data_IF_908668420962
#
_entry.id   IF_908668420962
#
_cell.length_a   1.000
_cell.length_b   1.000
_cell.length_c   1.000
_cell.angle_alpha   90.00
_cell.angle_beta   90.00
_cell.angle_gamma   90.00
#
_symmetry.space_group_name_H-M   'P 1'
#
loop_
_entity.id
_entity.type
_entity.pdbx_description
1 polymer ?
#
# COMPACT_ATOMS: atom_id res chain seq x y z
N UNK A 1 -12.05 2.45 -13.42
CA UNK A 1 -12.07 2.57 -11.99
C UNK A 1 -13.34 3.60 -11.54
N UNK A 2 -14.01 3.75 -11.85
CA UNK A 2 -15.60 4.33 -11.58
C UNK A 2 -16.08 2.72 -10.71
N UNK A 3 -16.29 1.54 -12.08
CA UNK A 3 -16.69 0.24 -11.69
C UNK A 3 -16.14 -0.39 -10.22
N UNK A 4 -15.03 -0.03 -9.80
CA UNK A 4 -14.44 -0.91 -9.31
C UNK A 4 -14.71 0.10 -7.54
N UNK A 5 -14.74 1.67 -7.69
CA UNK A 5 -15.04 2.29 -6.48
C UNK A 5 -16.81 1.66 -6.27
N UNK A 6 -17.47 1.65 -7.37
CA UNK A 6 -19.31 1.25 -7.45
C UNK A 6 -19.16 -0.38 -6.85
N UNK A 7 -18.40 -1.75 -6.63
CA UNK A 7 -17.99 -2.45 -6.59
C UNK A 7 -18.16 -2.17 -5.03
N UNK A 8 -16.81 -1.58 -4.27
CA UNK A 8 -16.23 -1.36 -2.91
C UNK A 8 -17.88 -0.65 -2.05
N UNK A 9 -17.78 0.43 -2.82
CA UNK A 9 -19.28 1.25 -2.17
C UNK A 9 -20.21 -0.10 -1.84
N UNK A 10 -20.81 -0.62 -2.54
CA UNK A 10 -21.97 -1.74 -3.04
C UNK A 10 -21.93 -2.81 -2.23
N UNK A 11 -20.71 -3.13 -2.20
CA UNK A 11 -20.26 -3.97 -1.23
C UNK A 11 -19.86 -4.07 0.60
N UNK A 12 -19.82 -2.89 0.78
CA UNK A 12 -19.40 -1.79 1.80
C UNK A 12 -20.29 -2.00 3.24
N UNK A 13 -19.67 -2.92 4.04
CA UNK A 13 -20.66 -2.93 5.60
C UNK A 13 -21.18 -1.99 6.10
N UNK A 14 -21.45 -0.83 5.80
CA UNK A 14 -22.40 0.12 6.05
C UNK A 14 -22.54 0.42 4.89
N UNK A 15 -24.22 1.85 5.12
CA UNK A 15 -24.31 2.46 4.16
C UNK A 15 -23.46 3.61 3.83
N UNK A 16 -23.84 3.79 2.33
CA UNK A 16 -22.58 5.10 1.82
C UNK A 16 -23.07 6.46 2.52
N UNK A 17 -23.86 6.75 3.18
CA UNK A 17 -23.47 8.18 4.17
C UNK A 17 -22.53 7.85 5.04
N UNK A 18 -22.56 6.81 5.77
CA UNK A 18 -21.90 6.75 6.82
C UNK A 18 -20.06 5.92 6.56
N UNK A 19 -19.96 5.55 5.58
CA UNK A 19 -18.50 5.31 4.84
C UNK A 19 -17.57 6.57 4.99
N UNK A 20 -17.95 7.76 5.37
CA UNK A 20 -17.13 8.93 5.16
C UNK A 20 -16.54 9.34 6.78
N UNK A 21 -17.38 8.35 7.63
CA UNK A 21 -17.35 8.34 9.05
C UNK A 21 -16.45 7.19 9.51
N UNK A 22 -16.24 6.42 8.50
CA UNK A 22 -15.31 5.27 8.94
C UNK A 22 -13.93 5.60 8.97
N UNK A 23 -12.79 4.79 9.86
CA UNK A 23 -11.53 4.98 9.90
C UNK A 23 -10.66 3.88 9.75
N UNK A 24 -9.98 3.61 9.49
CA UNK A 24 -9.28 2.42 8.95
C UNK A 24 -9.18 1.51 10.27
N UNK A 25 -9.26 1.77 12.00
CA UNK A 25 -9.61 1.08 12.79
C UNK A 25 -11.06 0.29 12.78
N UNK A 26 -11.76 0.88 12.04
CA UNK A 26 -12.83 0.55 11.69
C UNK A 26 -13.17 -0.54 11.59
N UNK A 27 -12.78 -0.54 10.21
CA UNK A 27 -12.42 -1.44 9.26
C UNK A 27 -11.61 -2.81 9.06
N UNK A 28 -10.18 -2.58 10.21
CA UNK A 28 -10.02 -3.83 11.10
C UNK A 28 -10.77 -4.59 11.85
N UNK A 29 -11.67 -3.84 12.73
CA UNK A 29 -12.22 -4.41 13.48
C UNK A 29 -13.47 -5.10 13.10
N UNK A 30 -14.34 -4.60 11.65
CA UNK A 30 -14.90 -5.32 10.85
C UNK A 30 -14.39 -6.69 10.24
N UNK A 31 -13.44 -6.59 9.84
CA UNK A 31 -12.70 -7.44 9.34
C UNK A 31 -11.94 -8.69 9.80
N UNK A 32 -11.70 -8.29 11.44
CA UNK A 32 -11.21 -9.08 12.49
C UNK A 32 -12.47 -9.82 12.91
N UNK A 33 -13.91 -8.85 13.00
CA UNK A 33 -15.03 -9.58 13.56
C UNK A 33 -15.85 -10.41 12.41
N UNK A 34 -15.34 -10.94 11.46
CA UNK A 34 -15.68 -12.07 10.59
C UNK A 34 -17.11 -10.54 9.87
N UNK A 35 -17.76 -9.45 10.21
CA UNK A 35 -18.24 -8.83 9.64
C UNK A 35 -17.98 -8.33 8.30
N UNK A 36 -16.70 -8.56 7.14
CA UNK A 36 -16.30 -8.50 5.99
C UNK A 36 -15.38 -9.73 5.61
N UNK A 37 -15.37 -9.60 4.75
CA UNK A 37 -14.61 -11.72 3.93
C UNK A 37 -13.26 -10.72 3.44
N UNK A 38 -13.56 -9.73 2.66
CA UNK A 38 -12.12 -8.96 1.97
C UNK A 38 -11.96 -7.51 2.38
N UNK A 39 -10.72 -7.37 3.12
CA UNK A 39 -10.16 -6.30 3.89
C UNK A 39 -8.97 -5.65 2.67
N UNK A 40 -9.53 -4.69 1.88
CA UNK A 40 -8.04 -3.75 1.23
C UNK A 40 -6.81 -3.10 2.13
N UNK A 41 -5.64 -3.79 2.10
CA UNK A 41 -4.47 -3.27 2.68
C UNK A 41 -3.24 -4.07 2.27
N UNK A 42 -2.53 -3.88 3.02
CA UNK A 42 -0.75 -4.52 2.33
C UNK A 42 -0.30 -5.32 3.24
N UNK A 43 0.48 -6.38 3.11
CA UNK A 43 1.63 -7.10 4.26
C UNK A 43 1.74 -6.20 5.69
N UNK A 44 1.71 -5.14 5.55
CA UNK A 44 1.85 -4.69 6.71
C UNK A 44 0.69 -4.63 8.16
N UNK A 45 -0.72 -4.52 7.36
CA UNK A 45 -1.73 -4.97 8.46
C UNK A 45 -1.70 -6.17 8.93
N UNK A 46 -0.84 -6.87 8.76
CA UNK A 46 -0.72 -8.31 9.47
C UNK A 46 -0.76 -8.48 10.90
N UNK A 47 0.18 -7.58 11.83
CA UNK A 47 0.08 -7.45 13.02
C UNK A 47 -1.49 -7.09 13.80
N UNK A 48 -2.76 -6.22 12.64
CA UNK A 48 -3.68 -6.02 13.31
C UNK A 48 -4.33 -6.69 13.12
N UNK A 49 -4.26 -7.80 11.86
CA UNK A 49 -5.30 -9.39 11.71
C UNK A 49 -4.97 -10.49 12.07
N UNK A 50 -3.67 -10.55 12.25
CA UNK A 50 -2.81 -11.78 13.09
C UNK A 50 -3.75 -13.11 13.98
N UNK A 51 -4.49 -11.82 14.76
CA UNK A 51 -6.01 -12.92 15.95
C UNK A 51 -6.94 -13.71 14.72
N UNK A 52 -6.56 -13.76 13.75
CA UNK A 52 -7.83 -14.31 12.76
C UNK A 52 -7.36 -16.22 12.40
N UNK A 53 -5.71 -15.92 12.89
CA UNK A 53 -4.83 -17.61 12.49
C UNK A 53 -4.59 -17.35 10.84
N UNK A 54 -3.01 -17.93 10.79
CA UNK A 54 -2.44 -17.74 9.49
C UNK A 54 -3.06 -18.56 8.58
N UNK A 55 -3.84 -19.64 8.84
CA UNK A 55 -4.76 -20.66 8.09
C UNK A 55 -5.88 -20.24 7.42
N UNK A 56 -6.53 -18.72 8.24
CA UNK A 56 -7.61 -18.32 7.57
C UNK A 56 -7.54 -16.59 7.15
N UNK A 57 -6.21 -16.34 6.57
CA UNK A 57 -5.82 -15.28 6.49
C UNK A 57 -4.76 -15.50 4.39
N UNK A 58 -5.55 -14.85 3.43
CA UNK A 58 -5.20 -14.58 2.34
C UNK A 58 -5.08 -13.86 1.44
N UNK A 59 -4.12 -13.81 0.20
CA UNK A 59 -4.21 -12.03 -0.59
C UNK A 59 -4.62 -12.67 -1.73
N UNK A 60 -5.26 -11.52 -2.50
CA UNK A 60 -5.86 -11.71 -3.53
C UNK A 60 -5.07 -10.06 -4.39
N UNK A 61 -4.62 -10.12 -5.58
CA UNK A 61 -4.62 -8.68 -6.58
C UNK A 61 -6.26 -8.62 -6.67
N UNK A 62 -5.75 -6.91 -6.65
CA UNK A 62 -6.67 -6.12 -7.11
C UNK A 62 -7.69 -6.27 -8.94
N UNK A 63 -8.44 -7.06 -9.50
CA UNK A 63 -8.78 -6.60 -10.65
C UNK A 63 -9.81 -5.77 -10.87
N UNK A 64 -9.03 -5.18 -11.85
CA UNK A 64 -9.84 -4.27 -12.37
C UNK A 64 -10.96 -4.25 -13.49
N UNK A 65 -10.91 -5.66 -14.31
CA UNK A 65 -11.90 -6.18 -15.40
C UNK A 65 -11.63 -6.24 -16.52
N UNK A 66 -9.70 -6.43 -16.73
CA UNK A 66 -9.08 -6.04 -18.10
C UNK A 66 -8.61 -7.06 -18.75
N UNK A 67 -8.22 -6.95 -19.56
CA UNK A 67 -7.62 -8.05 -20.48
C UNK A 67 -6.27 -8.27 -19.85
N UNK A 68 -5.70 -9.25 -19.64
CA UNK A 68 -4.56 -10.01 -19.35
C UNK A 68 -4.33 -9.74 -17.87
N UNK A 69 -5.54 -9.70 -17.03
CA UNK A 69 -5.07 -9.52 -15.54
C UNK A 69 -5.04 -10.82 -14.73
N UNK A 70 -5.33 -12.43 -15.63
CA UNK A 70 -4.97 -13.20 -15.16
C UNK A 70 -3.31 -13.76 -14.66
N UNK A 71 -2.81 -12.94 -15.16
CA UNK A 71 -1.10 -12.71 -15.13
C UNK A 71 -0.89 -12.09 -14.05
N UNK A 72 -1.66 -11.28 -13.78
CA UNK A 72 -1.66 -10.02 -12.40
C UNK A 72 -1.19 -10.64 -10.95
N UNK A 73 -0.21 -10.11 -10.38
CA UNK A 73 0.65 -10.22 -9.13
C UNK A 73 -0.20 -9.28 -8.42
N UNK A 74 0.32 -9.29 -7.02
CA UNK A 74 0.14 -8.04 -6.26
C UNK A 74 1.29 -7.43 -6.71
N UNK A 75 0.23 -5.66 -6.05
CA UNK A 75 0.90 -4.76 -5.99
C UNK A 75 2.03 -4.77 -4.87
N UNK A 76 3.39 -3.86 -5.37
CA UNK A 76 4.54 -4.12 -5.14
C UNK A 76 5.50 -3.17 -5.28
N UNK A 77 6.46 -3.01 -4.69
CA UNK A 77 7.07 -1.76 -5.17
C UNK A 77 8.83 -0.99 -3.75
N UNK A 78 9.34 -0.10 -3.99
CA UNK A 78 9.99 0.16 -3.06
C UNK A 78 9.23 1.48 -2.56
N UNK A 79 8.67 1.76 -1.44
CA UNK A 79 7.93 3.20 -0.59
C UNK A 79 9.26 3.80 0.00
N UNK A 80 9.75 3.38 0.62
CA UNK A 80 10.06 3.63 1.42
C UNK A 80 11.54 3.71 1.81
N UNK A 81 12.38 5.13 1.69
CA UNK A 81 13.72 5.33 1.52
C UNK A 81 14.76 5.48 3.00
N UNK A 82 15.89 5.14 2.94
CA UNK A 82 17.18 5.32 3.89
C UNK A 82 17.54 6.41 2.84
N UNK A 83 17.49 8.03 3.95
CA UNK A 83 18.30 8.65 2.98
C UNK A 83 19.70 9.29 3.65
N UNK A 84 20.68 9.55 3.46
CA UNK A 84 21.73 10.44 4.08
C UNK A 84 21.60 11.82 3.82
N UNK A 85 22.35 12.32 4.65
CA UNK A 85 22.34 13.77 4.20
C UNK A 85 23.86 14.38 3.43
N UNK A 86 23.84 14.05 2.16
CA UNK A 86 24.88 14.45 1.60
C UNK A 86 25.97 15.99 2.14
N UNK A 87 25.12 16.46 2.65
CA UNK A 87 25.88 17.65 3.51
C UNK A 87 26.37 17.23 4.71
N UNK A 88 26.33 15.85 5.12
CA UNK A 88 27.05 15.97 6.79
C UNK A 88 28.55 15.92 6.56
N UNK A 89 29.28 15.85 7.85
CA UNK A 89 30.35 15.29 7.66
C UNK A 89 30.88 14.35 7.09
N UNK A 90 31.78 13.64 6.16
CA UNK A 90 32.20 12.50 5.66
C UNK A 90 32.57 11.65 6.49
N UNK A 91 32.75 11.61 8.08
CA UNK A 91 32.85 10.52 9.17
C UNK A 91 31.56 10.26 9.72
N UNK A 92 30.10 10.94 9.62
CA UNK A 92 29.06 10.79 9.99
C UNK A 92 28.38 10.09 8.65
N UNK A 93 28.73 10.39 7.63
CA UNK A 93 28.11 9.59 6.59
C UNK A 93 28.46 8.23 6.02
N UNK A 94 30.19 8.24 6.76
CA UNK A 94 30.53 6.65 6.67
C UNK A 94 29.54 5.57 7.46
N UNK A 95 29.93 6.86 9.01
CA UNK A 95 29.05 5.66 10.12
C UNK A 95 27.79 5.40 10.16
N UNK A 96 26.85 6.39 8.87
CA UNK A 96 25.60 5.98 8.61
C UNK A 96 25.63 4.68 8.15
N UNK A 97 26.99 5.01 6.52
CA UNK A 97 26.87 3.90 5.91
C UNK A 97 26.75 2.48 6.08
N UNK A 98 27.85 2.16 7.33
CA UNK A 98 27.90 1.32 8.27
C UNK A 98 27.51 0.66 9.12
N UNK A 99 26.25 1.59 9.37
CA UNK A 99 25.28 0.80 10.61
C UNK A 99 24.13 0.58 9.61
N UNK A 100 23.73 0.84 8.10
CA UNK A 100 23.07 0.77 7.60
C UNK A 100 23.49 -0.72 6.51
N UNK A 101 24.52 -0.78 6.62
CA UNK A 101 24.98 -2.10 5.87
C UNK A 101 25.21 -3.35 7.16
N UNK A 102 25.33 -2.78 8.03
CA UNK A 102 25.18 -3.50 9.40
C UNK A 102 23.52 -4.23 9.35
N UNK A 103 22.96 -3.69 9.31
CA UNK A 103 21.01 -3.57 9.07
C UNK A 103 21.04 -5.01 8.26
N UNK A 104 21.94 -4.92 6.73
CA UNK A 104 21.17 -5.39 5.91
C UNK A 104 21.99 -6.82 5.75
N UNK A 105 23.46 -7.01 6.80
CA UNK A 105 24.13 -8.26 6.29
C UNK A 105 24.47 -8.80 7.68
N UNK A 106 23.79 -8.15 8.76
CA UNK A 106 24.01 -8.96 10.02
C UNK A 106 23.14 -10.01 10.54
N UNK A 107 22.97 -10.82 11.20
CA UNK A 107 21.96 -11.64 11.55
C UNK A 107 21.03 -11.11 12.89
N UNK A 108 21.64 -10.11 13.50
CA UNK A 108 21.05 -9.00 14.52
C UNK A 108 19.97 -8.10 13.21
N UNK A 109 21.00 -7.52 13.01
CA UNK A 109 19.78 -6.33 12.36
C UNK A 109 18.78 -7.40 11.25
N UNK A 110 19.09 -8.40 10.40
CA UNK A 110 18.46 -9.19 9.68
C UNK A 110 16.72 -9.79 10.55
N UNK A 111 17.25 -9.87 11.82
CA UNK A 111 16.57 -10.60 12.27
C UNK A 111 15.89 -9.39 12.90
N UNK A 112 15.92 -8.29 13.24
CA UNK A 112 15.54 -6.71 13.58
C UNK A 112 14.50 -6.46 12.34
N UNK A 113 15.01 -6.24 11.27
CA UNK A 113 14.49 -6.12 10.21
C UNK A 113 13.24 -7.10 9.94
N UNK A 114 13.41 -8.13 9.28
CA UNK A 114 12.67 -9.39 8.94
C UNK A 114 11.70 -9.81 10.25
N UNK A 115 12.02 -10.13 11.57
CA UNK A 115 11.54 -11.03 12.26
C UNK A 115 10.32 -10.11 13.16
N UNK A 116 10.91 -8.67 13.74
CA UNK A 116 10.41 -8.14 14.34
C UNK A 116 9.60 -6.80 14.24
N UNK A 117 10.13 -5.99 13.18
CA UNK A 117 9.61 -5.22 12.58
C UNK A 117 8.64 -5.82 11.22
N UNK A 118 8.78 -6.77 10.92
CA UNK A 118 7.94 -7.08 9.48
C UNK A 118 8.34 -6.34 8.38
N UNK A 119 9.82 -6.11 7.84
CA UNK A 119 10.02 -5.53 6.69
C UNK A 119 10.09 -6.76 5.46
N UNK A 120 9.26 -6.15 4.22
CA UNK A 120 10.04 -6.94 3.19
C UNK A 120 11.23 -6.41 2.71
N UNK A 121 12.20 -6.82 3.07
CA UNK A 121 13.80 -6.61 2.55
C UNK A 121 13.75 -6.70 1.29
N UNK A 122 13.99 -5.46 0.11
CA UNK A 122 14.70 -6.01 -1.44
C UNK A 122 15.89 -6.12 -1.46
N UNK A 123 16.70 -6.52 -0.53
CA UNK A 123 18.06 -7.19 -0.17
C UNK A 123 18.30 -8.74 -0.81
N UNK A 124 19.26 -9.47 -0.98
CA UNK A 124 19.45 -10.64 -1.22
C UNK A 124 19.47 -11.31 0.47
N UNK A 125 18.85 -10.63 1.44
CA UNK A 125 18.55 -11.64 2.76
C UNK A 125 17.96 -12.98 2.72
N UNK A 126 18.10 -13.93 3.27
CA UNK A 126 17.92 -15.56 3.15
C UNK A 126 16.86 -15.46 4.55
N UNK A 127 16.56 -14.68 5.64
CA UNK A 127 15.73 -14.76 6.55
C UNK A 127 14.39 -14.82 6.23
N UNK A 128 13.53 -15.90 6.35
CA UNK A 128 12.10 -16.15 6.45
C UNK A 128 11.39 -14.79 6.66
N UNK A 129 10.68 -14.47 6.11
CA UNK A 129 9.51 -13.02 6.65
C UNK A 129 8.91 -14.09 7.61
N UNK A 130 8.63 -13.37 8.88
CA UNK A 130 7.71 -13.92 9.97
C UNK A 130 6.68 -13.70 9.89
N UNK A 131 5.90 -12.78 8.58
CA UNK A 131 4.76 -12.48 8.08
C UNK A 131 4.30 -13.27 7.18
N UNK A 132 2.84 -14.15 7.36
CA UNK A 132 2.94 -15.23 6.43
C UNK A 132 2.64 -14.35 4.79
N UNK A 133 1.77 -13.37 5.25
CA UNK A 133 1.14 -12.57 4.00
C UNK A 133 2.38 -12.09 3.05
N UNK A 134 3.82 -11.70 3.27
CA UNK A 134 4.92 -11.61 2.48
C UNK A 134 5.22 -13.05 1.43
N UNK A 135 5.18 -14.33 2.39
CA UNK A 135 5.20 -15.54 1.83
C UNK A 135 4.36 -15.52 0.81
N UNK A 136 3.11 -15.18 1.14
CA UNK A 136 2.32 -15.09 0.04
C UNK A 136 2.48 -14.58 -1.02
N UNK A 137 2.97 -13.41 -1.11
CA UNK A 137 3.34 -12.14 -2.05
C UNK A 137 4.70 -12.60 -2.76
N UNK A 138 5.26 -13.25 -1.89
CA UNK A 138 6.67 -14.06 -2.49
C UNK A 138 6.18 -14.97 -3.44
N UNK A 139 5.36 -15.86 -3.10
CA UNK A 139 4.75 -16.83 -4.16
C UNK A 139 4.21 -16.55 -5.92
N UNK A 140 3.32 -15.59 -5.46
CA UNK A 140 2.82 -14.93 -6.60
C UNK A 140 4.43 -15.01 -7.45
N UNK A 141 5.42 -13.71 -7.32
CA UNK A 141 6.10 -13.43 -7.65
C UNK A 141 7.01 -15.12 -8.65
N UNK A 142 7.09 -16.09 -7.18
CA UNK A 142 7.81 -17.45 -7.91
C UNK A 142 6.87 -18.04 -8.98
N UNK A 143 5.86 -17.95 -9.21
CA UNK A 143 4.35 -18.68 -9.76
C UNK A 143 4.50 -17.53 -11.16
N UNK A 144 5.17 -16.58 -11.22
CA UNK A 144 5.62 -15.63 -12.56
C UNK A 144 4.41 -14.67 -12.61
N UNK A 145 3.87 -14.70 -11.72
CA UNK A 145 3.22 -13.32 -12.12
C UNK A 145 3.36 -12.03 -12.06
N UNK A 146 3.00 -11.23 -12.67
CA UNK A 146 3.66 -9.92 -13.24
C UNK A 146 3.42 -9.05 -11.65
N UNK A 147 4.16 -8.02 -11.38
CA UNK A 147 3.60 -7.15 -10.39
C UNK A 147 3.61 -6.15 -10.72
N UNK A 148 2.15 -5.76 -10.28
CA UNK A 148 1.98 -4.13 -10.11
C UNK A 148 2.76 -3.06 -9.64
N UNK A 149 3.57 -2.28 -10.36
CA UNK A 149 4.92 -1.22 -9.35
C UNK A 149 3.62 0.27 -8.74
N UNK A 150 3.82 0.57 -7.63
CA UNK A 150 3.51 1.70 -6.80
C UNK A 150 4.04 2.92 -7.49
N UNK A 151 3.13 3.57 -7.92
CA UNK A 151 3.67 4.97 -9.16
C UNK A 151 3.64 6.12 -7.63
N UNK A 152 4.16 6.30 -6.98
CA UNK A 152 3.83 7.18 -6.12
C UNK A 152 4.61 8.54 -6.81
N UNK A 153 6.18 8.02 -7.42
CA UNK A 153 6.94 9.60 -7.90
C UNK A 153 6.26 9.85 -8.98
N UNK A 154 5.12 9.60 -9.83
CA UNK A 154 4.30 10.02 -10.42
C UNK A 154 3.35 10.84 -10.12
N UNK A 155 2.79 10.93 -9.14
CA UNK A 155 1.90 11.93 -8.43
C UNK A 155 2.94 13.20 -8.17
N UNK A 156 1.72 14.33 -8.47
CA UNK A 156 2.40 15.95 -8.65
C UNK A 156 3.21 16.33 -7.60
N UNK A 157 2.15 16.28 -6.49
CA UNK A 157 1.52 16.57 -5.01
C UNK A 157 1.05 16.14 -3.95
N UNK A 158 1.43 15.93 -2.41
CA UNK A 158 0.50 15.60 -1.68
C UNK A 158 -0.67 16.30 -1.51
N UNK A 159 -1.14 17.62 -2.19
CA UNK A 159 -2.09 18.33 -2.11
C UNK A 159 -3.33 17.52 -3.13
N UNK A 160 -2.60 17.60 -4.55
CA UNK A 160 -3.06 16.87 -5.51
C UNK A 160 -3.80 15.28 -4.96
N UNK A 161 -3.10 14.68 -4.49
CA UNK A 161 -3.44 13.16 -3.61
C UNK A 161 -4.59 13.48 -2.42
N UNK A 162 -4.58 14.55 -1.88
CA UNK A 162 -5.37 14.35 -1.28
C UNK A 162 -6.91 15.39 -1.41
N UNK A 163 -6.71 15.40 -2.26
CA UNK A 163 -8.06 16.58 -3.37
C UNK A 163 -8.68 15.18 -4.04
N UNK A 164 -7.82 14.65 -4.68
CA UNK A 164 -8.74 13.01 -5.56
C UNK A 164 -9.24 12.10 -4.51
N UNK A 165 -8.34 11.94 -3.35
CA UNK A 165 -9.15 11.22 -1.99
C UNK A 165 -10.54 11.77 -1.75
N UNK A 166 -10.37 13.48 -1.44
CA UNK A 166 -11.50 13.84 -0.47
C UNK A 166 -12.72 13.76 -1.41
N UNK A 167 -12.47 13.90 -3.32
CA UNK A 167 -13.65 13.84 -4.11
C UNK A 167 -14.33 12.65 -4.04
N UNK A 168 -13.25 11.54 -3.99
CA UNK A 168 -13.25 9.98 -3.66
C UNK A 168 -14.52 9.35 -2.26
N UNK A 169 -14.22 10.26 -1.46
CA UNK A 169 -14.74 10.04 -0.18
C UNK A 169 -16.21 10.44 0.04
N UNK A 170 -16.19 12.09 -1.10
CA UNK A 170 -17.79 12.22 -1.14
C UNK A 170 -18.71 11.77 -2.13
N UNK A 171 -17.80 11.06 -3.55
CA UNK A 171 -18.30 9.99 -3.99
C UNK A 171 -18.95 9.51 -3.41
N UNK A 172 -18.21 7.93 -2.57
CA UNK A 172 -18.82 6.98 -1.57
C UNK A 172 -19.56 7.24 -0.52
N UNK A 173 -19.92 8.32 -0.20
CA UNK A 173 -20.68 9.09 0.59
C UNK A 173 -22.15 9.48 0.19
N UNK A 174 -22.12 9.43 -1.48
CA UNK A 174 -23.31 9.96 -2.12
C UNK A 174 -23.73 11.37 -2.24
N UNK A 175 -22.80 12.54 -1.32
CA UNK A 175 -22.20 14.02 -1.65
C UNK A 175 -21.80 14.17 -2.95
N UNK A 176 -21.26 13.22 -3.38
CA UNK A 176 -20.06 14.03 -4.58
C UNK A 176 -20.56 13.05 -5.84
N UNK A 177 -20.24 13.72 -7.00
CA UNK A 177 -19.92 12.87 -8.19
C UNK A 177 -19.05 12.46 -8.86
N UNK A 178 -19.13 11.54 -9.66
CA UNK A 178 -18.10 11.05 -10.48
C UNK A 178 -17.38 12.10 -11.39
N UNK A 179 -17.87 13.00 -11.80
CA UNK A 179 -17.26 13.77 -12.85
C UNK A 179 -16.27 14.36 -11.76
N UNK A 180 -16.59 14.94 -10.63
CA UNK A 180 -16.09 15.57 -9.50
C UNK A 180 -14.68 14.86 -9.20
N UNK A 181 -14.83 14.34 -9.43
CA UNK A 181 -13.56 12.54 -8.94
C UNK A 181 -12.90 12.62 -9.82
N UNK A 182 -13.54 12.63 -11.83
CA UNK A 182 -12.74 12.96 -12.57
C UNK A 182 -11.75 14.43 -12.66
N UNK A 183 -12.22 14.84 -12.63
CA UNK A 183 -12.10 16.40 -12.53
C UNK A 183 -10.73 16.67 -11.54
N UNK A 184 -10.86 16.42 -10.17
CA UNK A 184 -10.27 16.59 -9.54
C UNK A 184 -8.60 15.92 -9.69
N UNK A 185 -8.61 14.39 -10.08
CA UNK A 185 -7.87 13.38 -10.70
C UNK A 185 -6.95 14.30 -11.69
N UNK A 186 -7.47 14.47 -12.92
CA UNK A 186 -7.27 14.77 -14.47
C UNK A 186 -6.97 16.75 -14.45
N UNK A 187 -7.80 17.62 -14.02
CA UNK A 187 -7.58 18.94 -13.84
C UNK A 187 -6.41 19.47 -12.62
N UNK A 188 -6.96 18.68 -11.97
CA UNK A 188 -5.72 18.81 -10.53
C UNK A 188 -4.35 18.13 -10.64
N UNK A 189 -4.36 17.19 -11.40
CA UNK A 189 -2.92 16.61 -11.47
C UNK A 189 -2.18 17.77 -12.71
N UNK A 190 -2.85 18.05 -13.92
CA UNK A 190 -2.55 19.16 -15.03
C UNK A 190 -2.19 20.23 -13.95
N UNK A 191 -2.48 20.99 -13.25
CA UNK A 191 -2.73 22.18 -12.91
C UNK A 191 -1.51 22.21 -12.00
N UNK A 192 -1.34 21.22 -11.03
CA UNK A 192 -0.42 21.02 -10.02
C UNK A 192 1.00 20.86 -11.53
N UNK A 193 1.20 20.25 -12.04
CA UNK A 193 2.33 19.63 -12.77
C UNK A 193 2.63 20.83 -13.41
N UNK A 194 1.64 22.22 -14.01
CA UNK A 194 2.03 23.62 -14.50
C UNK A 194 2.71 24.26 -13.54
N UNK A 195 2.37 23.98 -12.57
CA UNK A 195 3.04 25.27 -10.97
C UNK A 195 3.74 24.55 -11.02
N UNK A 196 4.54 23.35 -11.05
CA UNK A 196 5.79 22.65 -10.61
C UNK A 196 7.09 22.87 -11.55
N UNK A 197 6.13 23.27 -12.97
CA UNK A 197 7.34 23.25 -13.87
C UNK A 197 7.37 24.88 -14.88
N UNK A 198 6.54 25.66 -13.86
CA UNK A 198 7.28 27.32 -14.62
C UNK A 198 7.59 27.75 -13.25
#
# INVERSE_FOLDING_TARGET
YKAIWDLYINNATCAPAELAAKTGSDAVAEFVNGEAVFYQNGTWAYGDISALGDENLGMLPIYIGVEGEENQGLCTGTENYWCINSEAAEEDIQATLDFLYWCVTSEAGLNALCTEMGFVIPFKSKLPAANPLVNIANEYVANGKTSVSWNFLTMPSEEWKNGVGTALTAYAAGTGTWDAVVSAFVDGWASEYAAANS
#
